data_IF_142640221368
#
_entry.id   IF_142640221368
#
_cell.length_a   1.000
_cell.length_b   1.000
_cell.length_c   1.000
_cell.angle_alpha   90.00
_cell.angle_beta   90.00
_cell.angle_gamma   90.00
#
_symmetry.space_group_name_H-M   'P 1'
#
loop_
_entity.id
_entity.type
_entity.pdbx_description
1 polymer ?
#
# COMPACT_ATOMS: atom_id res chain seq x y z
N UNK A 1 16.87 -20.60 -0.71
CA UNK A 1 17.61 -19.31 -0.96
C UNK A 1 16.32 -18.48 -0.68
N UNK A 2 16.38 -17.50 0.20
CA UNK A 2 15.56 -15.98 0.23
C UNK A 2 15.44 -15.05 -0.68
N UNK A 3 13.92 -15.18 -1.51
CA UNK A 3 14.17 -14.28 -2.85
C UNK A 3 13.32 -13.62 -2.51
N UNK A 4 13.96 -11.99 -2.82
CA UNK A 4 12.90 -11.03 -3.00
C UNK A 4 12.47 -10.68 -4.41
N UNK A 5 11.38 -10.11 -4.34
CA UNK A 5 10.95 -9.32 -5.11
C UNK A 5 10.67 -7.60 -5.53
N UNK A 6 11.53 -6.94 -6.15
CA UNK A 6 11.23 -5.97 -6.37
C UNK A 6 10.46 -5.49 -7.45
N UNK A 7 9.35 -4.33 -7.44
CA UNK A 7 8.44 -4.02 -8.26
C UNK A 7 8.65 -2.77 -8.07
N UNK A 8 9.29 -1.73 -9.23
CA UNK A 8 9.57 -0.05 -9.32
C UNK A 8 9.15 0.16 -10.33
N UNK A 9 8.81 1.68 -10.12
CA UNK A 9 8.85 2.10 -11.77
C UNK A 9 9.91 2.69 -12.09
N UNK A 10 10.40 3.09 -13.46
CA UNK A 10 11.20 4.30 -14.00
C UNK A 10 10.72 5.37 -13.94
N UNK A 11 11.36 6.61 -12.79
CA UNK A 11 11.16 7.46 -13.10
C UNK A 11 11.87 8.21 -13.19
N UNK A 12 13.02 8.12 -12.10
CA UNK A 12 14.52 8.76 -12.50
C UNK A 12 15.38 8.12 -12.85
N UNK A 13 16.98 8.78 -13.15
CA UNK A 13 18.43 8.28 -12.99
C UNK A 13 18.49 7.11 -12.30
N UNK A 14 18.11 7.00 -11.26
CA UNK A 14 18.35 6.07 -10.24
C UNK A 14 17.61 4.74 -10.39
N UNK A 15 16.32 5.07 -10.91
CA UNK A 15 15.50 3.42 -11.29
C UNK A 15 15.85 3.51 -12.95
N UNK A 16 16.30 4.46 -13.60
CA UNK A 16 16.54 4.14 -14.56
C UNK A 16 17.91 3.23 -14.97
N UNK A 17 18.94 3.82 -14.16
CA UNK A 17 20.09 2.66 -14.32
C UNK A 17 19.81 1.16 -13.39
N UNK A 18 19.32 1.09 -12.52
CA UNK A 18 18.52 -0.18 -11.94
C UNK A 18 17.80 -1.21 -13.03
N UNK A 19 17.03 -0.35 -14.00
CA UNK A 19 16.44 -1.39 -14.99
C UNK A 19 17.43 -1.77 -16.31
N UNK A 20 18.66 -1.34 -15.98
CA UNK A 20 19.97 -1.28 -16.93
C UNK A 20 20.34 -2.57 -16.75
N UNK A 21 20.03 -3.15 -15.19
CA UNK A 21 21.39 -4.40 -14.40
C UNK A 21 20.64 -6.04 -15.29
N UNK A 22 21.70 -7.01 -15.22
CA UNK A 22 20.91 -8.24 -16.16
C UNK A 22 21.09 -9.18 -14.94
N UNK A 23 20.90 -10.85 -15.25
CA UNK A 23 21.34 -11.69 -14.24
C UNK A 23 22.48 -11.86 -13.84
N UNK A 24 23.20 -12.01 -12.47
CA UNK A 24 24.52 -12.04 -12.51
C UNK A 24 24.72 -10.46 -11.41
N UNK A 25 24.21 -9.19 -11.96
CA UNK A 25 24.90 -8.06 -11.28
C UNK A 25 23.95 -8.26 -9.42
N UNK A 26 24.90 -7.64 -9.37
CA UNK A 26 24.67 -7.57 -7.83
C UNK A 26 24.68 -5.94 -7.17
N UNK A 27 23.57 -5.81 -6.16
CA UNK A 27 22.95 -4.12 -5.44
C UNK A 27 23.13 -4.73 -4.25
N UNK A 28 23.56 -3.27 -4.06
CA UNK A 28 23.64 -3.45 -2.38
C UNK A 28 22.57 -2.97 -1.87
N UNK A 29 21.86 -3.78 -0.82
CA UNK A 29 20.58 -2.95 -0.13
C UNK A 29 20.66 -3.03 1.72
N UNK A 30 20.35 -1.91 1.57
CA UNK A 30 20.08 -1.77 3.01
C UNK A 30 18.73 -2.26 3.83
N UNK A 31 18.60 -2.85 4.53
CA UNK A 31 17.32 -3.51 5.06
C UNK A 31 17.52 -4.89 6.11
N UNK A 32 16.72 -5.02 6.92
CA UNK A 32 15.08 -4.31 6.87
C UNK A 32 14.68 -3.24 7.47
N UNK A 33 14.00 -2.10 6.85
CA UNK A 33 14.18 -1.24 7.37
C UNK A 33 12.24 -0.18 8.20
N UNK A 34 12.23 0.05 8.54
CA UNK A 34 10.74 0.48 8.98
C UNK A 34 9.77 -0.33 9.68
N UNK A 35 8.65 -0.38 9.83
CA UNK A 35 7.39 -1.32 10.34
C UNK A 35 6.44 -1.27 9.03
N UNK A 36 6.37 -2.68 9.27
CA UNK A 36 5.14 -3.15 7.73
C UNK A 36 3.92 -3.17 8.50
N UNK A 37 2.72 -3.53 7.68
CA UNK A 37 1.76 -3.79 8.12
C UNK A 37 1.57 -5.14 9.44
N UNK A 38 1.09 -4.75 10.24
CA UNK A 38 1.01 -6.13 11.69
C UNK A 38 -0.11 -6.75 11.24
N UNK A 39 -0.02 -8.26 10.79
CA UNK A 39 -0.48 -9.32 10.36
C UNK A 39 -1.06 -10.37 11.70
N UNK A 40 -0.31 -10.03 12.87
CA UNK A 40 -0.30 -10.84 14.51
C UNK A 40 -1.66 -9.89 15.03
N UNK A 41 -2.44 -9.33 14.19
CA UNK A 41 -3.62 -8.30 15.30
C UNK A 41 -4.24 -9.14 16.07
N UNK A 42 -4.71 -8.90 17.39
CA UNK A 42 -5.35 -9.30 18.50
C UNK A 42 -6.45 -8.69 18.55
N UNK A 43 -8.12 -8.99 18.63
CA UNK A 43 -8.17 -10.30 18.02
C UNK A 43 -8.30 -9.97 16.56
N UNK A 44 -7.87 -11.23 15.68
CA UNK A 44 -7.85 -11.56 14.04
C UNK A 44 -8.58 -10.76 13.73
N UNK A 45 -8.41 -9.77 12.59
CA UNK A 45 -9.99 -9.20 11.80
C UNK A 45 -10.51 -10.74 11.20
N UNK A 46 -11.85 -10.80 10.82
CA UNK A 46 -12.56 -11.97 9.57
C UNK A 46 -12.55 -11.34 8.61
N UNK A 47 -12.56 -10.10 8.24
CA UNK A 47 -12.73 -9.52 6.75
C UNK A 47 -11.47 -8.53 7.06
N UNK A 48 -11.19 -8.82 5.95
CA UNK A 48 -9.69 -6.91 5.27
C UNK A 48 -10.12 -6.49 4.25
N UNK A 49 -10.29 -5.32 3.83
CA UNK A 49 -10.77 -4.78 2.58
C UNK A 49 -8.48 -4.19 2.06
N UNK A 50 -8.41 -4.62 1.22
CA UNK A 50 -6.58 -3.87 0.75
C UNK A 50 -7.14 -2.93 -0.38
N UNK A 51 -6.60 -1.89 -0.44
CA UNK A 51 -7.03 -0.94 -1.31
C UNK A 51 -5.90 -0.32 -1.82
N UNK A 52 -4.77 -0.77 -3.43
CA UNK A 52 -3.91 -0.52 -4.17
C UNK A 52 -3.87 0.19 -5.31
N UNK A 53 -3.13 1.79 -5.21
CA UNK A 53 -3.08 2.25 -6.35
C UNK A 53 -1.79 2.20 -6.79
N UNK A 54 -1.51 1.77 -8.50
CA UNK A 54 -0.44 1.99 -9.09
C UNK A 54 0.67 0.72 -8.23
N UNK A 55 1.64 1.25 -8.17
CA UNK A 55 2.57 0.37 -7.75
C UNK A 55 2.42 0.14 -6.14
N UNK A 56 1.19 0.63 -5.04
CA UNK A 56 0.81 0.11 -4.21
C UNK A 56 0.02 -0.95 -4.21
N UNK A 57 0.19 -1.36 -5.50
CA UNK A 57 -0.53 -2.73 -5.29
C UNK A 57 0.09 -4.19 -5.32
N UNK A 58 1.64 -4.09 -5.13
CA UNK A 58 2.44 -5.15 -4.76
C UNK A 58 2.64 -5.29 -3.52
N UNK A 59 2.55 -4.56 -2.50
CA UNK A 59 2.45 -5.02 -0.93
C UNK A 59 0.81 -5.02 -0.49
N UNK A 60 -0.33 -4.92 -1.21
CA UNK A 60 -1.28 -5.84 -0.35
C UNK A 60 -1.41 -6.70 -1.21
N UNK A 61 -0.86 -7.15 -2.46
CA UNK A 61 -0.76 -8.47 -2.66
C UNK A 61 -0.39 -9.28 -1.78
N UNK A 62 1.04 -9.07 -1.60
CA UNK A 62 1.83 -9.91 -0.07
C UNK A 62 1.05 -10.08 0.97
N UNK A 63 0.61 -8.76 1.59
CA UNK A 63 -0.21 -8.86 2.76
C UNK A 63 -1.76 -10.23 2.55
N UNK A 64 -2.22 -9.64 1.82
CA UNK A 64 -3.55 -10.10 1.26
C UNK A 64 -3.27 -12.04 1.20
N UNK A 65 -2.35 -12.87 0.38
CA UNK A 65 -1.44 -13.56 0.49
C UNK A 65 -1.27 -13.95 2.00
N UNK A 66 -0.88 -13.53 2.84
CA UNK A 66 -0.81 -13.70 4.20
C UNK A 66 -1.94 -13.70 5.21
N UNK A 67 -2.85 -12.42 5.07
CA UNK A 67 -4.22 -13.08 5.55
C UNK A 67 -5.06 -14.19 5.56
N UNK A 68 -5.12 -14.22 4.17
CA UNK A 68 -6.00 -15.47 3.85
C UNK A 68 -5.49 -16.55 4.44
N UNK A 69 -3.67 -16.96 4.30
CA UNK A 69 -3.57 -18.19 5.06
C UNK A 69 -3.57 -17.92 6.18
N UNK A 70 -3.89 -16.68 7.01
CA UNK A 70 -4.45 -16.88 8.40
C UNK A 70 -6.30 -17.27 8.44
N UNK A 71 -6.89 -16.97 7.41
CA UNK A 71 -8.28 -17.47 7.56
C UNK A 71 -9.10 -16.25 7.09
N UNK A 72 -8.60 -15.13 6.79
CA UNK A 72 -9.24 -13.54 6.75
C UNK A 72 -9.60 -13.50 5.53
N UNK A 73 -11.05 -13.02 5.23
CA UNK A 73 -11.87 -13.27 4.06
C UNK A 73 -11.23 -11.75 4.04
N UNK A 74 -10.65 -11.29 2.28
CA UNK A 74 -9.75 -10.74 1.72
C UNK A 74 -10.71 -10.42 0.60
N UNK A 75 -10.34 -8.85 0.40
CA UNK A 75 -10.84 -7.85 -0.88
C UNK A 75 -10.19 -6.78 -1.16
N UNK A 76 -10.05 -7.21 -2.51
CA UNK A 76 -9.21 -6.32 -2.93
C UNK A 76 -9.60 -5.23 -3.77
N UNK A 77 -9.22 -4.56 -4.17
CA UNK A 77 -9.35 -2.85 -4.30
C UNK A 77 -8.40 -2.31 -5.11
N UNK A 78 -8.10 -2.40 -6.37
CA UNK A 78 -6.92 -2.07 -6.86
C UNK A 78 -7.38 -0.81 -8.24
N UNK A 79 -6.53 0.05 -8.00
CA UNK A 79 -6.59 1.69 -9.01
C UNK A 79 -5.55 1.57 -9.51
N UNK A 80 -5.81 1.70 -10.99
CA UNK A 80 -5.00 1.75 -11.84
C UNK A 80 -5.29 3.35 -13.34
N UNK A 81 -4.50 3.66 -13.88
CA UNK A 81 -4.43 4.48 -14.67
C UNK A 81 -5.89 3.89 -16.01
N UNK A 82 -4.84 2.47 -16.50
CA UNK A 82 -5.76 2.06 -17.33
C UNK A 82 -5.26 0.94 -17.45
N UNK A 83 -5.94 -0.36 -17.92
CA UNK A 83 -5.97 -1.94 -18.45
C UNK A 83 -4.58 -1.90 -18.52
N UNK A 84 -3.76 -1.40 -19.38
CA UNK A 84 -2.26 -1.54 -19.90
C UNK A 84 -1.26 -1.46 -18.05
N UNK A 85 -1.96 -0.91 -17.53
CA UNK A 85 -0.72 -0.36 -16.05
C UNK A 85 -1.67 -1.50 -15.08
N UNK A 86 -2.39 -2.36 -14.96
CA UNK A 86 -2.84 -3.31 -14.76
C UNK A 86 -1.90 -4.50 -14.42
N UNK A 87 -1.78 -4.91 -13.11
CA UNK A 87 -1.07 -5.96 -12.93
C UNK A 87 -1.83 -7.03 -11.69
N UNK A 88 -1.16 -8.26 -11.50
CA UNK A 88 -1.50 -8.82 -10.25
C UNK A 88 -3.13 -9.11 -10.01
N UNK A 89 -3.68 -9.15 -10.52
CA UNK A 89 -5.55 -9.66 -10.90
C UNK A 89 -5.55 -10.83 -10.70
N UNK A 90 -4.88 -11.82 -11.23
CA UNK A 90 -4.68 -13.09 -11.59
C UNK A 90 -4.28 -13.59 -10.26
N UNK A 91 -3.18 -13.34 -10.11
CA UNK A 91 -2.52 -14.03 -8.55
C UNK A 91 -3.13 -13.48 -7.37
N UNK A 92 -3.97 -11.88 -7.60
CA UNK A 92 -4.62 -12.11 -5.59
C UNK A 92 -6.26 -12.80 -6.03
N UNK A 93 -6.75 -13.42 -7.07
CA UNK A 93 -8.15 -13.78 -7.63
C UNK A 93 -7.54 -15.13 -6.36
N UNK A 94 -6.88 -15.83 -6.07
CA UNK A 94 -6.27 -16.99 -5.29
C UNK A 94 -6.17 -16.92 -4.03
N UNK A 95 -6.84 -15.67 -3.52
CA UNK A 95 -6.39 -15.46 -2.37
C UNK A 95 -7.80 -14.24 -1.74
N UNK A 96 -8.36 -13.90 -2.32
CA UNK A 96 -9.33 -13.28 -1.80
C UNK A 96 -10.47 -12.77 -3.56
N UNK A 97 -11.66 -11.56 -3.53
CA UNK A 97 -12.01 -11.24 -4.64
C UNK A 97 -11.44 -9.93 -5.08
N UNK A 98 -11.48 -9.75 -6.16
CA UNK A 98 -10.61 -8.76 -6.44
C UNK A 98 -11.31 -7.93 -7.66
N UNK A 99 -11.64 -6.58 -7.44
CA UNK A 99 -11.91 -5.45 -7.83
C UNK A 99 -11.16 -4.60 -8.34
N UNK A 100 -11.19 -3.83 -9.85
CA UNK A 100 -10.86 -3.29 -10.50
C UNK A 100 -11.23 -1.52 -10.91
N UNK A 101 -10.35 -0.53 -10.70
CA UNK A 101 -11.03 0.42 -11.30
C UNK A 101 -10.02 1.25 -12.01
N UNK A 102 -10.40 1.76 -13.21
CA UNK A 102 -9.17 2.25 -13.90
C UNK A 102 -9.98 3.78 -14.49
N UNK A 103 -9.06 4.75 -14.36
CA UNK A 103 -9.21 6.16 -14.87
C UNK A 103 -9.83 6.30 -16.11
N UNK A 104 -9.12 5.76 -17.13
CA UNK A 104 -9.69 5.59 -18.57
C UNK A 104 -10.98 4.70 -18.61
N UNK A 105 -11.53 3.65 -17.84
CA UNK A 105 -12.54 2.88 -17.67
C UNK A 105 -11.81 1.76 -18.79
N UNK A 106 -10.73 1.18 -18.93
CA UNK A 106 -10.67 -0.02 -20.49
C UNK A 106 -10.70 -0.94 -19.39
N UNK A 107 -10.48 -1.05 -18.20
CA UNK A 107 -10.91 -2.40 -17.37
C UNK A 107 -11.88 -1.93 -16.16
N UNK A 108 -12.70 -2.87 -15.72
CA UNK A 108 -13.84 -2.59 -14.25
C UNK A 108 -14.35 -1.56 -14.11
N UNK A 109 -14.60 -1.02 -13.58
CA UNK A 109 -14.84 0.71 -13.01
C UNK A 109 -14.26 1.63 -13.52
N UNK A 110 -15.10 2.06 -14.29
CA UNK A 110 -14.44 3.92 -14.45
C UNK A 110 -14.56 4.51 -13.28
N UNK A 111 -13.25 5.21 -12.99
CA UNK A 111 -12.96 6.31 -11.77
C UNK A 111 -12.16 5.24 -10.79
N UNK A 112 -12.02 5.73 -9.71
CA UNK A 112 -11.20 5.72 -8.62
C UNK A 112 -11.50 4.53 -7.83
N UNK A 113 -10.63 4.20 -6.87
CA UNK A 113 -10.86 3.33 -5.82
C UNK A 113 -12.29 3.63 -4.82
N UNK A 114 -12.76 4.90 -4.51
CA UNK A 114 -13.57 4.98 -3.94
C UNK A 114 -14.96 4.86 -4.65
N UNK A 115 -14.76 5.15 -5.79
CA UNK A 115 -16.59 4.56 -6.65
C UNK A 115 -16.83 3.26 -6.80
N UNK A 116 -15.61 2.39 -5.73
CA UNK A 116 -15.65 0.82 -5.93
C UNK A 116 -16.13 0.45 -4.38
N UNK A 117 -15.55 1.18 -3.33
CA UNK A 117 -15.72 1.01 -1.73
C UNK A 117 -16.68 1.99 -1.18
N UNK A 118 -17.25 2.70 -1.86
CA UNK A 118 -18.53 3.72 -1.10
C UNK A 118 -20.03 2.58 -1.52
N UNK A 119 -19.52 2.01 -2.27
CA UNK A 119 -20.77 1.28 -2.67
C UNK A 119 -20.54 -0.16 -2.11
N UNK A 120 -19.80 -0.59 -1.25
CA UNK A 120 -19.88 -1.83 -0.54
C UNK A 120 -20.70 -2.04 0.29
N UNK A 121 -21.38 -3.34 0.05
CA UNK A 121 -22.76 -3.82 1.53
C UNK A 121 -22.21 -3.66 2.64
N UNK A 122 -21.09 -3.80 3.26
CA UNK A 122 -20.79 -3.86 4.59
C UNK A 122 -19.07 -3.62 5.04
N UNK A 123 -19.37 -2.97 6.11
CA UNK A 123 -17.99 -2.86 6.14
C UNK A 123 -16.68 -3.41 6.62
N UNK A 124 -15.44 -3.64 6.44
CA UNK A 124 -14.40 -4.79 7.12
C UNK A 124 -13.94 -4.46 7.89
N UNK A 125 -13.52 -5.30 8.53
CA UNK A 125 -12.92 -5.06 10.54
C UNK A 125 -11.66 -4.59 10.39
N UNK A 126 -11.12 -4.40 8.76
CA UNK A 126 -10.06 -3.85 9.05
C UNK A 126 -9.57 -3.20 7.32
N UNK A 127 -9.16 -1.77 7.57
CA UNK A 127 -8.62 -1.86 6.33
C UNK A 127 -7.34 -1.05 5.95
N UNK A 128 -6.52 -1.89 4.82
CA UNK A 128 -5.30 -1.50 4.18
C UNK A 128 -4.55 -0.84 3.41
N UNK A 129 -4.44 0.10 3.17
CA UNK A 129 -4.52 0.90 2.07
C UNK A 129 -2.76 1.33 1.16
N UNK A 130 -2.19 1.20 0.57
CA UNK A 130 -0.82 1.42 -0.81
C UNK A 130 -0.80 2.25 -1.82
N UNK A 131 -0.77 3.44 -1.90
CA UNK A 131 -0.24 4.30 -3.04
C UNK A 131 -0.19 5.73 -3.17
N UNK A 132 -1.00 6.67 -4.14
CA UNK A 132 -0.27 8.21 -4.02
C UNK A 132 -1.39 8.86 -2.68
N UNK A 133 -0.74 9.76 -2.33
CA UNK A 133 -1.31 10.62 -0.95
C UNK A 133 -2.73 10.66 -1.33
N UNK A 134 -2.84 11.35 -2.85
CA UNK A 134 -4.22 11.57 -2.88
C UNK A 134 -5.64 10.43 -2.61
N UNK A 135 -5.02 9.34 -3.15
CA UNK A 135 -5.74 7.84 -2.72
C UNK A 135 -6.12 7.37 -1.17
N UNK A 136 -4.98 7.73 -0.78
CA UNK A 136 -4.71 7.55 0.91
C UNK A 136 -6.05 8.82 1.82
N UNK A 137 -5.97 10.00 1.23
CA UNK A 137 -6.74 11.00 1.77
C UNK A 137 -8.21 10.19 1.92
N UNK A 138 -8.36 9.96 0.52
CA UNK A 138 -9.89 9.56 -0.14
C UNK A 138 -10.42 8.50 0.57
N UNK A 139 -9.32 7.43 0.83
CA UNK A 139 -9.73 6.40 1.83
C UNK A 139 -9.58 6.55 3.42
N UNK A 140 -9.13 7.47 3.45
CA UNK A 140 -9.34 8.03 5.00
C UNK A 140 -10.41 8.62 5.67
N UNK A 141 -11.00 9.63 4.42
CA UNK A 141 -12.30 9.99 4.58
C UNK A 141 -13.49 9.21 4.44
N UNK A 142 -13.16 8.49 3.61
CA UNK A 142 -14.52 7.28 2.98
C UNK A 142 -14.92 6.65 4.23
N UNK A 143 -13.83 6.39 5.36
CA UNK A 143 -14.20 5.29 6.49
C UNK A 143 -13.21 5.70 7.56
N UNK A 144 -14.03 6.83 8.28
CA UNK A 144 -13.56 7.37 9.38
C UNK A 144 -14.09 6.61 11.15
N UNK A 145 -14.28 5.61 10.81
CA UNK A 145 -14.78 4.88 11.87
C UNK A 145 -14.18 2.91 11.57
N UNK A 146 -13.40 2.97 10.49
CA UNK A 146 -13.12 1.63 10.52
C UNK A 146 -11.81 1.84 10.44
N UNK A 147 -11.01 0.53 11.39
CA UNK A 147 -10.06 0.77 11.47
C UNK A 147 -8.71 0.77 10.50
N UNK A 148 -8.36 1.63 10.30
CA UNK A 148 -7.62 1.52 8.52
C UNK A 148 -6.12 2.04 8.96
N UNK A 149 -5.62 0.97 8.15
CA UNK A 149 -3.67 1.45 8.11
C UNK A 149 -3.34 1.73 6.80
N UNK A 150 -2.45 2.99 6.56
CA UNK A 150 -2.07 3.56 5.16
C UNK A 150 -0.81 3.68 5.51
N UNK A 151 -0.20 2.65 4.58
CA UNK A 151 1.33 2.92 3.97
C UNK A 151 1.69 4.34 3.21
N UNK A 152 2.65 4.97 3.89
CA UNK A 152 3.38 6.06 3.25
C UNK A 152 4.04 6.05 2.70
N UNK A 153 4.67 6.93 1.82
CA UNK A 153 5.97 7.54 0.96
C UNK A 153 6.00 8.79 1.16
N UNK A 154 7.50 8.71 1.13
CA UNK A 154 8.04 9.81 1.76
C UNK A 154 9.41 9.76 0.77
N UNK A 155 9.92 11.42 0.61
CA UNK A 155 11.60 11.57 0.14
C UNK A 155 12.51 10.81 0.97
N UNK A 156 12.83 10.05 0.75
CA UNK A 156 13.83 9.11 1.63
C UNK A 156 15.25 9.51 1.22
N UNK A 157 16.16 9.71 2.01
CA UNK A 157 17.86 10.13 2.27
C UNK A 157 18.31 9.33 2.54
N UNK A 158 18.20 9.11 4.23
CA UNK A 158 19.52 8.05 5.26
C UNK A 158 18.38 6.97 5.03
N UNK A 159 17.45 6.74 5.26
CA UNK A 159 16.43 5.04 5.47
C UNK A 159 16.43 4.70 6.95
N UNK A 160 17.41 5.72 7.71
CA UNK A 160 17.50 4.76 9.47
C UNK A 160 17.12 5.97 10.47
N UNK A 161 16.18 6.81 10.09
CA UNK A 161 15.67 7.89 10.56
C UNK A 161 16.40 9.18 11.25
N UNK A 162 18.03 9.51 10.93
CA UNK A 162 18.73 10.44 10.98
C UNK A 162 18.56 11.54 10.71
N UNK A 163 18.25 11.77 9.15
CA UNK A 163 18.29 12.83 8.72
C UNK A 163 16.82 13.73 8.32
N UNK A 164 15.72 13.72 8.81
CA UNK A 164 14.64 13.84 9.22
C UNK A 164 13.92 14.42 7.26
N UNK A 165 14.45 13.42 6.65
CA UNK A 165 13.79 14.30 5.10
C UNK A 165 12.04 13.67 5.07
N UNK A 166 12.34 12.39 5.97
CA UNK A 166 10.57 11.28 5.42
C UNK A 166 9.77 11.50 6.52
N UNK A 167 9.37 13.14 6.79
CA UNK A 167 8.81 13.57 8.15
C UNK A 167 7.18 13.42 7.52
N UNK A 168 6.08 13.10 8.68
CA UNK A 168 5.04 12.58 8.46
C UNK A 168 4.51 13.46 10.05
N UNK A 169 3.33 15.03 9.80
CA UNK A 169 2.86 15.44 10.77
C UNK A 169 2.00 13.95 11.74
N UNK A 170 2.10 14.65 12.56
CA UNK A 170 0.89 14.07 13.62
C UNK A 170 -0.40 14.41 13.29
N UNK A 171 -1.90 13.60 13.66
CA UNK A 171 -3.24 14.19 13.71
C UNK A 171 -3.02 14.87 14.97
N UNK A 172 -2.76 14.36 16.17
CA UNK A 172 -2.80 15.44 16.93
C UNK A 172 -2.18 16.44 17.56
N UNK A 173 -1.10 16.65 16.91
CA UNK A 173 0.17 17.67 17.47
C UNK A 173 0.77 17.97 16.08
N UNK A 174 0.62 18.97 15.03
CA UNK A 174 0.95 19.46 13.63
C UNK A 174 2.56 19.48 14.43
N UNK A 175 3.00 19.60 15.48
CA UNK A 175 4.65 20.13 15.96
C UNK A 175 5.51 18.63 15.92
N UNK A 176 4.91 17.95 16.25
CA UNK A 176 4.90 16.83 15.93
C UNK A 176 4.95 15.56 14.91
N UNK A 177 6.10 15.08 14.59
CA UNK A 177 6.49 14.81 13.32
C UNK A 177 6.63 12.57 13.07
N UNK A 178 6.46 12.13 12.37
CA UNK A 178 6.71 10.70 12.30
C UNK A 178 7.84 10.72 11.12
N UNK A 179 8.66 10.00 11.76
CA UNK A 179 9.75 9.57 10.44
C UNK A 179 9.12 8.34 9.50
N UNK A 180 8.85 8.55 8.37
CA UNK A 180 8.37 7.39 7.78
C UNK A 180 9.13 6.03 7.57
N UNK A 181 10.44 6.26 7.26
CA UNK A 181 11.85 5.19 6.94
C UNK A 181 11.79 4.59 8.61
N UNK A 182 11.54 5.23 9.61
CA UNK A 182 11.84 4.40 11.20
C UNK A 182 10.43 3.96 12.18
N UNK A 183 9.74 4.78 11.83
CA UNK A 183 8.40 4.87 12.73
C UNK A 183 7.26 3.99 11.54
N UNK A 184 7.26 4.32 10.38
CA UNK A 184 6.58 3.64 9.44
C UNK A 184 7.10 2.77 8.92
N UNK A 185 6.50 2.78 7.61
CA UNK A 185 5.73 3.24 6.63
C UNK A 185 4.41 3.50 6.69
N UNK A 186 4.29 2.10 7.90
CA UNK A 186 2.49 2.21 7.99
C UNK A 186 2.27 2.48 9.12
N UNK A 187 0.97 2.99 9.01
CA UNK A 187 0.23 4.32 10.57
C UNK A 187 -0.78 3.64 10.37
N UNK A 188 -1.50 3.86 10.91
CA UNK A 188 -2.96 4.26 11.46
C UNK A 188 -3.27 5.81 10.96
N UNK A 189 -4.81 5.60 10.31
CA UNK A 189 -4.99 6.44 9.70
C UNK A 189 -5.12 7.98 10.42
N UNK A 190 -6.01 7.49 11.77
CA UNK A 190 -6.36 8.71 12.87
C UNK A 190 -4.86 9.01 13.54
N UNK A 191 -3.47 8.14 13.25
CA UNK A 191 -2.28 8.93 13.95
C UNK A 191 -1.83 9.88 12.92
N UNK A 192 -2.20 9.92 11.41
CA UNK A 192 -1.43 10.65 10.66
C UNK A 192 -1.76 11.79 10.07
N UNK A 193 -1.45 13.34 9.62
CA UNK A 193 -1.93 14.23 9.24
C UNK A 193 -1.70 13.99 7.57
N UNK A 194 -2.03 13.81 5.98
CA UNK A 194 -2.18 13.31 4.64
C UNK A 194 -2.38 15.10 4.66
#
# INVERSE_FOLDING_TARGET
AKTCILLYRIEGDGTRDFSKLSEGDTIDVLGPLGKGFDIDQTPAPKTALLIGGGIGVPPMYQLGKELAGKGVQVTFVNGFQSAKDSFYEKEMNAYGTVHIATVDGSLGTQGFVTDITNNFPEEPDVIYSCGPKAMLQAVKASFPETKTYLSLEERMACGIGACYACVCPKADDAKKQFKVCEDGPVFRADEVSL
#
